data_IF_869212190688
#
_entry.id   IF_869212190688
#
_cell.length_a   1.000
_cell.length_b   1.000
_cell.length_c   1.000
_cell.angle_alpha   90.00
_cell.angle_beta   90.00
_cell.angle_gamma   90.00
#
_symmetry.space_group_name_H-M   'P 1'
#
loop_
_entity.id
_entity.type
_entity.pdbx_description
1 polymer ?
#
# COMPACT_ATOMS: atom_id res chain seq x y z
N UNK A 1 -40.99 -14.42 69.28
CA UNK A 1 -40.41 -13.13 68.24
C UNK A 1 -39.33 -14.36 67.39
N UNK A 2 -39.96 -14.50 66.37
CA UNK A 2 -38.94 -14.05 64.96
C UNK A 2 -37.75 -15.33 64.47
N UNK A 3 -37.94 -16.20 63.80
CA UNK A 3 -37.87 -16.49 62.91
C UNK A 3 -37.56 -18.14 62.47
N UNK A 4 -38.22 -18.56 61.51
CA UNK A 4 -38.02 -19.32 60.31
C UNK A 4 -36.75 -20.39 59.91
N UNK A 5 -37.32 -21.70 59.89
CA UNK A 5 -37.55 -22.56 58.72
C UNK A 5 -36.83 -22.35 57.75
N UNK A 6 -36.40 -23.55 56.32
CA UNK A 6 -36.58 -24.86 56.64
C UNK A 6 -35.75 -25.04 55.24
N UNK A 7 -34.90 -27.03 55.27
CA UNK A 7 -34.27 -27.66 54.15
C UNK A 7 -35.30 -27.23 53.13
N UNK A 8 -34.15 -26.63 51.81
CA UNK A 8 -34.45 -26.76 50.23
C UNK A 8 -33.95 -28.10 49.85
N UNK A 9 -35.20 -29.05 49.15
CA UNK A 9 -35.13 -30.38 48.34
C UNK A 9 -34.31 -29.85 47.25
N UNK A 10 -33.94 -30.86 46.64
CA UNK A 10 -33.52 -31.00 44.98
C UNK A 10 -34.51 -30.92 43.94
N UNK A 11 -34.81 -30.80 42.94
CA UNK A 11 -35.70 -31.35 41.84
C UNK A 11 -34.92 -30.97 40.93
N UNK A 12 -34.83 -32.07 40.00
CA UNK A 12 -33.64 -31.68 38.69
C UNK A 12 -35.36 -31.48 37.60
N UNK A 13 -34.71 -30.52 36.82
CA UNK A 13 -35.29 -30.43 35.52
C UNK A 13 -35.24 -30.93 34.35
N UNK A 14 -35.43 -32.09 33.63
CA UNK A 14 -35.03 -32.19 32.25
C UNK A 14 -36.24 -31.76 31.34
N UNK A 15 -35.42 -31.15 30.78
CA UNK A 15 -35.74 -30.46 28.95
C UNK A 15 -35.56 -31.12 27.88
N UNK A 16 -36.38 -31.83 27.48
CA UNK A 16 -36.32 -32.38 26.14
C UNK A 16 -36.10 -31.21 25.44
N UNK A 17 -34.79 -30.90 24.33
CA UNK A 17 -34.69 -30.03 23.65
C UNK A 17 -34.98 -31.44 22.33
N UNK A 18 -35.90 -30.91 21.07
CA UNK A 18 -35.99 -31.30 20.04
C UNK A 18 -35.32 -30.09 19.00
N UNK A 19 -34.09 -31.56 18.50
CA UNK A 19 -33.24 -31.09 17.51
C UNK A 19 -34.36 -30.64 15.91
N UNK A 20 -34.95 -29.75 15.72
CA UNK A 20 -35.51 -29.67 14.14
C UNK A 20 -34.08 -29.15 13.54
N UNK A 21 -33.89 -30.19 12.72
CA UNK A 21 -32.96 -30.20 11.25
C UNK A 21 -33.24 -29.64 10.57
N UNK A 22 -33.22 -27.61 10.48
CA UNK A 22 -33.63 -27.31 9.13
C UNK A 22 -32.18 -27.53 8.26
N UNK A 23 -32.44 -28.84 7.16
CA UNK A 23 -31.03 -28.13 6.39
C UNK A 23 -31.10 -27.46 5.65
N UNK A 24 -30.36 -26.39 5.98
CA UNK A 24 -29.85 -25.15 5.42
C UNK A 24 -29.32 -25.23 4.09
N UNK A 25 -29.88 -25.74 3.04
CA UNK A 25 -29.52 -25.85 1.67
C UNK A 25 -28.19 -24.52 1.37
N UNK A 26 -27.20 -24.91 1.34
CA UNK A 26 -25.96 -23.55 0.95
C UNK A 26 -26.13 -23.27 -0.28
N UNK A 27 -25.96 -21.82 -0.06
CA UNK A 27 -26.75 -21.16 -1.82
C UNK A 27 -25.47 -21.37 -2.56
N UNK A 28 -25.59 -21.57 -3.48
CA UNK A 28 -24.75 -21.58 -4.01
C UNK A 28 -24.20 -20.31 -4.39
N UNK A 29 -22.79 -20.38 -4.46
CA UNK A 29 -22.55 -18.82 -4.93
C UNK A 29 -22.68 -17.95 -6.30
N UNK A 30 -23.44 -17.17 -6.58
CA UNK A 30 -24.02 -16.54 -7.87
C UNK A 30 -22.26 -16.35 -8.83
N UNK A 31 -22.07 -15.88 -10.03
CA UNK A 31 -21.18 -15.70 -10.73
C UNK A 31 -19.96 -14.60 -10.27
N UNK A 32 -19.10 -14.91 -9.33
CA UNK A 32 -17.94 -13.72 -9.07
C UNK A 32 -18.03 -13.00 -7.93
N UNK A 33 -17.86 -13.95 -6.64
CA UNK A 33 -17.52 -13.09 -5.55
C UNK A 33 -15.93 -12.59 -5.13
N UNK A 34 -15.10 -11.96 -6.06
CA UNK A 34 -13.99 -11.28 -5.95
C UNK A 34 -13.51 -10.70 -7.07
N UNK A 35 -12.47 -10.10 -6.93
CA UNK A 35 -11.74 -9.96 -8.24
C UNK A 35 -11.21 -10.77 -8.94
N UNK A 36 -11.11 -10.42 -10.56
CA UNK A 36 -10.44 -11.98 -11.50
C UNK A 36 -9.87 -10.90 -12.21
N UNK A 37 -8.80 -11.47 -13.29
CA UNK A 37 -8.48 -11.25 -14.22
C UNK A 37 -9.26 -11.21 -15.51
N UNK A 38 -9.59 -10.05 -16.00
CA UNK A 38 -10.21 -9.78 -17.56
C UNK A 38 -11.96 -9.86 -16.79
N UNK A 39 -12.18 -9.04 -15.30
CA UNK A 39 -13.21 -8.58 -14.87
C UNK A 39 -14.08 -8.02 -15.84
N UNK A 40 -13.32 -7.06 -16.38
CA UNK A 40 -14.23 -5.63 -17.49
C UNK A 40 -14.12 -6.32 -18.85
N UNK A 41 -13.52 -7.57 -18.95
CA UNK A 41 -13.41 -8.13 -20.59
C UNK A 41 -14.46 -8.00 -21.67
N UNK A 42 -15.64 -8.05 -20.82
CA UNK A 42 -16.39 -7.72 -21.87
C UNK A 42 -17.57 -6.49 -21.27
N UNK A 43 -17.32 -5.58 -20.40
CA UNK A 43 -18.03 -4.53 -20.05
C UNK A 43 -17.02 -3.26 -20.41
N UNK A 44 -16.00 -3.31 -20.30
CA UNK A 44 -15.07 -2.14 -20.73
C UNK A 44 -13.60 -3.05 -21.55
N UNK A 45 -13.85 -3.27 -22.64
CA UNK A 45 -12.37 -3.95 -23.11
C UNK A 45 -11.33 -3.37 -23.19
N UNK A 46 -11.84 -1.80 -23.44
CA UNK A 46 -10.44 -1.20 -23.71
C UNK A 46 -9.73 -0.29 -22.47
N UNK A 47 -10.24 -0.75 -21.44
CA UNK A 47 -10.36 -0.43 -19.72
C UNK A 47 -8.73 -0.42 -19.72
N UNK A 48 -8.00 -2.03 -19.40
CA UNK A 48 -6.53 -1.86 -18.94
C UNK A 48 -5.70 -0.58 -19.94
N UNK A 49 -6.32 -0.40 -21.22
CA UNK A 49 -5.04 0.30 -22.46
C UNK A 49 -5.64 2.10 -22.12
N UNK A 50 -7.01 2.51 -21.65
CA UNK A 50 -7.23 3.70 -21.10
C UNK A 50 -6.37 3.78 -20.01
N UNK A 51 -6.23 2.83 -19.05
CA UNK A 51 -5.45 3.57 -17.92
C UNK A 51 -3.96 3.63 -18.21
N UNK A 52 -3.61 2.49 -18.91
CA UNK A 52 -1.89 2.76 -19.23
C UNK A 52 -1.69 4.17 -20.33
N UNK A 53 -2.63 4.11 -21.32
CA UNK A 53 -2.58 5.23 -21.66
C UNK A 53 -2.58 6.58 -21.20
N UNK A 54 -3.29 7.02 -20.21
CA UNK A 54 -3.41 7.87 -19.13
C UNK A 54 -1.75 7.95 -18.34
N UNK A 55 -1.66 6.69 -17.63
CA UNK A 55 -0.18 6.46 -16.53
C UNK A 55 0.31 7.08 -17.50
N UNK A 56 0.95 6.70 -18.90
CA UNK A 56 2.11 7.09 -20.16
C UNK A 56 2.43 8.18 -20.44
N UNK A 57 0.39 8.54 -20.42
CA UNK A 57 0.97 10.43 -20.40
C UNK A 57 1.53 11.31 -19.83
N UNK A 58 0.92 11.05 -18.37
CA UNK A 58 1.56 11.59 -16.74
C UNK A 58 3.08 11.32 -16.91
N UNK A 59 4.03 10.06 -17.34
CA UNK A 59 4.74 9.51 -16.87
C UNK A 59 5.69 10.62 -18.01
N UNK A 60 5.12 10.59 -19.48
CA UNK A 60 6.15 11.59 -20.19
C UNK A 60 5.95 13.14 -19.83
N UNK A 61 4.84 13.48 -19.17
CA UNK A 61 5.17 14.91 -18.78
C UNK A 61 6.60 15.03 -17.57
N UNK A 62 5.79 14.03 -16.29
CA UNK A 62 6.35 14.15 -15.29
C UNK A 62 6.78 12.69 -14.66
N UNK A 63 8.26 12.34 -15.20
CA UNK A 63 8.06 11.15 -14.65
C UNK A 63 8.25 10.64 -12.84
N UNK A 64 8.31 11.81 -12.22
CA UNK A 64 8.15 11.50 -10.72
C UNK A 64 6.55 11.15 -9.98
N UNK A 65 5.42 11.11 -11.30
CA UNK A 65 3.77 10.40 -11.12
C UNK A 65 4.40 9.14 -10.68
N UNK A 66 4.95 8.39 -11.43
CA UNK A 66 4.96 6.82 -11.02
C UNK A 66 5.89 6.60 -9.42
N UNK A 67 6.58 6.35 -9.16
CA UNK A 67 6.56 6.21 -8.20
C UNK A 67 5.46 6.92 -6.73
N UNK A 68 5.08 8.07 -7.32
CA UNK A 68 3.77 8.76 -6.39
C UNK A 68 2.39 7.59 -6.82
N UNK A 69 1.93 7.39 -7.73
CA UNK A 69 1.08 6.15 -8.06
C UNK A 69 1.24 4.82 -7.69
N UNK A 70 2.37 4.44 -7.79
CA UNK A 70 2.85 3.00 -7.19
C UNK A 70 2.47 3.45 -5.25
N UNK A 71 3.46 4.04 -4.82
CA UNK A 71 3.01 5.02 -3.39
C UNK A 71 1.35 5.04 -3.18
N UNK A 72 0.50 5.64 -3.96
CA UNK A 72 -1.06 5.70 -3.56
C UNK A 72 -1.67 4.93 -3.25
N UNK A 73 -1.22 3.63 -4.45
CA UNK A 73 -2.00 2.38 -4.28
C UNK A 73 -1.61 1.67 -2.54
N UNK A 74 -0.13 1.82 -2.60
CA UNK A 74 0.35 0.98 -1.14
C UNK A 74 -0.75 2.04 -0.22
N UNK A 75 -1.12 2.62 -0.08
CA UNK A 75 -1.51 3.70 1.01
C UNK A 75 -2.86 3.72 1.47
N UNK A 76 -3.78 3.38 0.18
CA UNK A 76 -5.03 2.95 -0.14
C UNK A 76 -5.32 1.26 0.45
N UNK A 77 -4.25 0.52 -0.18
CA UNK A 77 -5.04 -0.46 0.55
C UNK A 77 -4.45 -0.95 1.83
N UNK A 78 -3.49 -0.03 2.44
CA UNK A 78 -2.97 -0.22 3.85
C UNK A 78 -4.53 0.72 4.97
N UNK A 79 -5.22 1.53 4.61
CA UNK A 79 -6.07 2.18 5.40
C UNK A 79 -7.57 1.64 4.63
N UNK A 80 -8.17 0.88 5.24
CA UNK A 80 -9.51 0.15 5.58
C UNK A 80 -9.59 -0.99 3.91
N UNK A 81 -8.55 -0.71 3.36
CA UNK A 81 -8.72 -1.81 2.29
C UNK A 81 -8.19 -1.09 0.71
N UNK A 82 -7.97 -1.57 -0.32
CA UNK A 82 -7.64 -1.02 -1.73
C UNK A 82 -9.26 -0.20 -2.13
N UNK A 83 -9.91 0.37 -1.83
CA UNK A 83 -11.24 0.57 -2.23
C UNK A 83 -11.37 2.11 -2.77
N UNK A 84 -9.97 2.37 -3.00
CA UNK A 84 -9.88 4.00 -3.73
C UNK A 84 -10.36 5.19 -2.72
N UNK A 85 -10.59 4.92 -1.46
CA UNK A 85 -11.19 5.93 0.10
C UNK A 85 -9.92 7.38 -0.47
N UNK A 86 -8.68 6.96 -0.35
CA UNK A 86 -7.62 7.95 -0.27
C UNK A 86 -7.74 8.91 -1.64
N UNK A 87 -8.65 8.53 -2.92
CA UNK A 87 -9.28 9.35 -3.98
C UNK A 87 -10.15 10.54 -3.50
N UNK A 88 -10.91 10.35 -2.57
CA UNK A 88 -11.76 11.21 -2.16
C UNK A 88 -11.10 12.30 -1.51
N UNK A 89 -11.27 14.00 -2.12
CA UNK A 89 -11.14 15.42 -1.58
C UNK A 89 -12.19 15.65 -0.68
N UNK A 90 -11.50 16.51 0.37
CA UNK A 90 -12.50 17.12 1.62
C UNK A 90 -11.50 17.61 2.72
N UNK A 91 -12.44 18.24 3.37
CA UNK A 91 -11.65 18.22 5.05
C UNK A 91 -11.61 17.17 5.82
N UNK A 92 -10.50 17.15 6.34
CA UNK A 92 -10.26 15.64 7.33
C UNK A 92 -10.41 14.43 6.33
N UNK A 93 -10.44 14.12 5.04
CA UNK A 93 -9.96 12.92 3.75
C UNK A 93 -8.93 12.40 4.10
N UNK A 94 -8.68 11.52 4.07
CA UNK A 94 -6.91 10.60 3.85
C UNK A 94 -5.93 11.21 2.98
N UNK A 95 -6.54 11.85 1.88
CA UNK A 95 -5.79 12.84 1.77
C UNK A 95 -4.75 14.50 2.38
N UNK A 96 -5.63 14.57 3.04
CA UNK A 96 -5.17 15.53 4.46
C UNK A 96 -4.48 15.10 5.39
N UNK A 97 -4.43 13.56 5.66
CA UNK A 97 -3.38 13.22 6.50
C UNK A 97 -1.74 13.51 6.04
N UNK A 98 -1.10 13.77 7.24
CA UNK A 98 1.00 13.35 7.15
C UNK A 98 0.95 12.94 6.15
N UNK A 99 0.87 11.51 6.60
CA UNK A 99 1.67 10.36 5.51
C UNK A 99 1.27 10.98 3.99
N UNK A 100 0.20 11.90 3.71
CA UNK A 100 -0.45 12.00 2.13
C UNK A 100 -0.25 13.00 1.91
N UNK A 101 0.07 13.73 2.47
CA UNK A 101 0.19 15.66 2.12
C UNK A 101 1.26 15.55 0.90
N UNK A 102 2.36 14.86 0.50
CA UNK A 102 2.95 14.82 -0.56
C UNK A 102 2.86 13.35 -1.73
N UNK A 103 1.47 12.69 -1.86
CA UNK A 103 0.90 11.91 -2.64
C UNK A 103 0.97 12.63 -4.04
N UNK A 104 0.89 12.10 -5.13
CA UNK A 104 1.05 12.81 -6.33
C UNK A 104 0.45 11.39 -7.73
N UNK A 105 0.61 12.44 -8.70
CA UNK A 105 -0.27 11.07 -9.95
C UNK A 105 -2.08 11.21 -9.40
N UNK A 106 -2.45 12.58 -8.71
CA UNK A 106 -4.02 12.12 -8.53
C UNK A 106 -4.78 12.25 -9.90
N UNK A 107 -4.20 13.22 -10.52
CA UNK A 107 -4.44 14.12 -11.58
C UNK A 107 -4.37 13.22 -13.29
N UNK A 108 -3.55 11.48 -12.98
CA UNK A 108 -3.13 10.80 -14.11
C UNK A 108 -4.67 9.99 -13.61
N UNK A 109 -5.16 9.38 -12.45
CA UNK A 109 -6.47 9.01 -11.69
C UNK A 109 -7.23 9.76 -12.55
N UNK A 110 -7.64 10.66 -12.40
CA UNK A 110 -8.74 11.41 -12.71
C UNK A 110 -8.64 11.91 -14.10
N UNK A 111 -7.82 11.87 -14.77
CA UNK A 111 -8.03 11.81 -16.61
C UNK A 111 -8.13 10.07 -16.93
N UNK A 112 -8.01 8.96 -16.57
CA UNK A 112 -7.89 8.09 -16.83
C UNK A 112 -9.93 7.32 -16.53
N UNK A 113 -10.12 8.07 -15.66
CA UNK A 113 -11.31 8.10 -14.91
C UNK A 113 -12.36 8.77 -15.98
N UNK A 114 -12.02 9.94 -16.41
CA UNK A 114 -12.67 10.94 -17.65
C UNK A 114 -13.10 10.10 -18.58
N UNK A 115 -11.60 9.63 -19.30
CA UNK A 115 -12.11 8.91 -20.34
C UNK A 115 -12.79 7.47 -20.32
N UNK A 116 -12.35 6.36 -19.09
CA UNK A 116 -13.21 5.50 -19.18
C UNK A 116 -14.30 5.80 -18.85
N UNK A 117 -14.85 6.83 -18.30
CA UNK A 117 -16.53 7.16 -18.22
C UNK A 117 -17.34 7.85 -19.59
N UNK A 118 -16.28 8.44 -20.31
CA UNK A 118 -16.66 8.48 -21.72
C UNK A 118 -16.89 7.19 -22.64
N UNK A 119 -16.17 5.79 -22.25
CA UNK A 119 -16.02 4.87 -22.95
C UNK A 119 -16.70 3.99 -22.51
N UNK A 120 -17.03 3.20 -21.52
CA UNK A 120 -17.81 2.90 -20.73
C UNK A 120 -18.25 3.18 -19.70
N UNK A 121 -19.75 4.10 -19.62
CA UNK A 121 -19.67 4.82 -18.32
C UNK A 121 -20.38 4.01 -17.10
N UNK A 122 -19.65 4.25 -15.98
CA UNK A 122 -20.22 3.43 -14.41
C UNK A 122 -19.89 2.37 -14.19
N UNK A 123 -18.79 2.05 -15.32
CA UNK A 123 -18.55 0.37 -15.48
C UNK A 123 -17.08 0.26 -14.48
N UNK A 124 -16.47 0.98 -14.50
CA UNK A 124 -14.86 0.62 -14.02
C UNK A 124 -14.76 1.46 -12.89
N UNK A 125 -14.02 1.02 -11.43
CA UNK A 125 -13.87 2.02 -10.13
C UNK A 125 -12.82 2.71 -10.29
N UNK A 126 -12.41 3.51 -9.64
CA UNK A 126 -11.56 3.89 -9.21
C UNK A 126 -10.70 3.53 -8.76
N UNK A 127 -10.86 2.31 -7.67
CA UNK A 127 -9.82 1.75 -6.92
C UNK A 127 -9.38 0.90 -8.12
N UNK A 128 -10.61 0.17 -9.35
CA UNK A 128 -9.47 -0.75 -10.35
C UNK A 128 -8.41 0.32 -11.06
N UNK A 129 -8.70 1.19 -11.27
CA UNK A 129 -7.72 2.07 -12.11
C UNK A 129 -6.74 2.79 -11.12
N UNK A 130 -6.64 2.83 -9.80
CA UNK A 130 -5.23 2.74 -8.88
C UNK A 130 -4.66 1.40 -8.94
N UNK A 131 -5.13 0.48 -8.87
CA UNK A 131 -4.37 -0.94 -8.98
C UNK A 131 -3.63 -0.72 -10.32
N UNK A 132 -4.41 -0.90 -11.15
CA UNK A 132 -3.69 -1.11 -13.48
C UNK A 132 -2.62 -0.08 -12.93
N UNK A 133 -3.23 1.40 -12.34
CA UNK A 133 -1.68 2.28 -12.83
C UNK A 133 -0.94 2.39 -11.78
N UNK A 134 -0.76 1.61 -10.71
CA UNK A 134 0.01 0.76 -10.01
C UNK A 134 1.27 0.44 -10.70
N UNK A 135 0.78 -0.57 -11.07
CA UNK A 135 0.95 -2.09 -12.59
C UNK A 135 2.11 -1.23 -13.37
N UNK A 136 0.88 -0.28 -14.24
CA UNK A 136 1.57 0.60 -15.25
C UNK A 136 2.80 1.79 -14.42
N UNK A 137 2.81 2.38 -13.59
CA UNK A 137 4.32 2.58 -13.17
C UNK A 137 5.50 1.89 -12.88
N UNK A 138 5.03 0.48 -12.18
CA UNK A 138 6.50 0.05 -12.60
C UNK A 138 6.77 -0.68 -13.83
N UNK A 139 6.06 -1.03 -14.63
CA UNK A 139 6.66 -1.21 -16.02
C UNK A 139 7.46 0.06 -16.46
N UNK A 140 6.96 1.28 -16.79
CA UNK A 140 7.16 2.14 -17.29
C UNK A 140 8.82 2.57 -16.40
N UNK A 141 9.10 2.06 -14.85
CA UNK A 141 10.19 2.31 -14.64
C UNK A 141 11.17 0.89 -15.00
N UNK A 142 10.81 0.18 -15.80
CA UNK A 142 11.31 -1.11 -16.21
C UNK A 142 11.28 -1.87 -15.33
N UNK A 143 10.29 -1.87 -14.43
CA UNK A 143 10.14 -2.98 -13.94
C UNK A 143 9.09 -4.65 -14.87
N UNK A 144 8.89 -5.56 -14.11
CA UNK A 144 8.00 -6.62 -14.83
C UNK A 144 7.14 -6.30 -14.84
N UNK A 145 6.21 -6.55 -15.68
CA UNK A 145 4.20 -6.28 -15.74
C UNK A 145 3.81 -8.06 -14.79
N UNK A 146 2.57 -7.58 -14.02
CA UNK A 146 1.79 -8.44 -14.08
C UNK A 146 0.49 -8.75 -14.24
N UNK A 147 -0.35 -9.77 -14.34
CA UNK A 147 -2.25 -9.32 -15.03
C UNK A 147 -2.40 -9.21 -13.03
N UNK A 148 -3.50 -8.13 -13.48
CA UNK A 148 -4.35 -7.51 -11.83
C UNK A 148 -5.30 -7.89 -12.32
N UNK A 149 -5.81 -8.50 -10.98
CA UNK A 149 -7.15 -8.72 -10.49
C UNK A 149 -7.94 -7.28 -10.62
N UNK A 150 -8.99 -7.74 -11.16
CA UNK A 150 -10.30 -6.47 -11.34
C UNK A 150 -11.33 -6.57 -10.57
N UNK A 151 -12.29 -5.60 -10.50
CA UNK A 151 -13.50 -6.24 -9.95
C UNK A 151 -13.92 -5.40 -8.83
N UNK A 152 -12.55 -4.42 -7.94
CA UNK A 152 -13.11 -3.75 -6.62
C UNK A 152 -14.54 -2.76 -7.32
N UNK A 153 -14.89 -2.34 -5.96
CA UNK A 153 -15.47 -1.18 -5.65
C UNK A 153 -15.17 0.06 -4.84
N UNK A 154 -15.57 1.16 -4.88
CA UNK A 154 -15.03 2.20 -4.14
C UNK A 154 -15.57 2.46 -3.06
N UNK A 155 -14.76 2.89 -2.12
CA UNK A 155 -15.11 2.31 -1.02
C UNK A 155 -15.79 4.53 -0.54
N UNK A 156 -16.72 4.63 0.64
CA UNK A 156 -17.76 5.81 0.55
C UNK A 156 -17.21 6.56 2.15
N UNK A 157 -15.88 6.13 2.68
CA UNK A 157 -15.24 6.83 3.83
C UNK A 157 -13.98 7.28 3.58
N UNK A 158 -13.68 8.56 3.45
CA UNK A 158 -12.31 8.68 3.87
C UNK A 158 -11.72 9.44 4.62
N UNK A 159 -11.24 9.26 5.84
CA UNK A 159 -10.65 10.15 7.37
C UNK A 159 -9.29 9.82 7.31
N UNK A 160 -9.02 11.07 7.98
CA UNK A 160 -7.08 11.75 7.77
C UNK A 160 -6.84 10.37 9.18
N UNK A 161 -7.70 10.25 10.53
CA UNK A 161 -7.01 9.96 11.27
C UNK A 161 -7.05 8.05 10.87
N UNK A 162 -7.95 7.34 9.80
CA UNK A 162 -7.65 6.28 9.18
C UNK A 162 -5.63 6.08 9.26
N UNK A 163 -5.38 6.71 8.80
CA UNK A 163 -3.92 7.11 7.60
C UNK A 163 -2.99 7.11 8.97
N UNK A 164 -3.43 7.50 9.76
CA UNK A 164 -2.47 7.53 11.37
C UNK A 164 -1.53 6.37 11.90
N UNK A 165 -2.43 5.07 11.04
CA UNK A 165 -1.69 3.90 11.25
C UNK A 165 -0.72 3.10 10.07
N UNK A 166 -0.63 4.15 9.39
CA UNK A 166 0.46 4.07 8.04
C UNK A 166 2.29 3.85 8.83
N UNK A 167 2.47 2.39 8.00
CA UNK A 167 4.42 2.44 8.15
C UNK A 167 5.10 3.79 8.00
N UNK A 168 5.94 4.18 8.95
CA UNK A 168 6.16 5.38 8.97
C UNK A 168 8.20 5.53 8.69
N UNK A 169 8.88 6.16 8.85
CA UNK A 169 9.90 6.22 7.90
C UNK A 169 10.98 5.75 9.05
N UNK A 170 10.67 6.41 10.39
CA UNK A 170 11.41 6.09 11.79
C UNK A 170 11.06 4.33 11.86
N UNK A 171 10.42 3.38 11.31
CA UNK A 171 9.69 2.59 12.12
C UNK A 171 10.63 1.40 12.15
N UNK A 172 10.94 0.04 13.59
CA UNK A 172 12.03 -0.36 13.64
C UNK A 172 10.97 -1.91 12.53
N UNK A 173 11.76 -2.63 12.50
CA UNK A 173 11.49 -4.10 12.05
C UNK A 173 9.90 -4.41 12.21
N UNK A 174 10.14 -4.45 13.92
CA UNK A 174 8.67 -5.27 14.15
C UNK A 174 7.83 -4.19 14.28
N UNK A 175 7.73 -2.81 14.44
CA UNK A 175 6.68 -2.25 14.18
C UNK A 175 6.01 -1.98 12.46
N UNK A 176 7.16 -2.71 11.56
CA UNK A 176 7.13 -2.89 10.59
C UNK A 176 6.03 -4.11 10.02
N UNK A 177 6.36 -5.10 10.66
CA UNK A 177 6.40 -6.08 10.61
C UNK A 177 4.65 -6.37 11.29
N UNK A 178 4.10 -5.82 12.50
CA UNK A 178 2.98 -5.85 12.64
C UNK A 178 2.31 -5.31 12.08
N UNK A 179 2.25 -3.64 11.65
CA UNK A 179 1.35 -3.08 10.66
C UNK A 179 1.55 -3.95 9.31
N UNK A 180 2.34 -4.78 9.21
CA UNK A 180 2.07 -6.04 7.31
C UNK A 180 1.17 -6.84 7.39
N UNK A 181 1.44 -7.25 9.06
CA UNK A 181 0.92 -8.60 9.58
C UNK A 181 -0.74 -8.22 9.95
N UNK A 182 -1.07 -7.18 10.38
CA UNK A 182 -2.60 -6.33 10.16
C UNK A 182 -3.29 -6.24 9.36
N UNK A 183 -2.66 -5.95 7.68
CA UNK A 183 -3.17 -6.38 6.74
C UNK A 183 -2.78 -7.53 5.96
N UNK A 184 -2.54 -8.99 6.47
CA UNK A 184 -2.32 -10.12 6.13
C UNK A 184 -0.79 -10.28 5.29
N UNK A 185 0.33 -9.71 5.42
CA UNK A 185 0.92 -9.55 4.69
C UNK A 185 2.75 -9.90 5.57
N UNK A 186 3.14 -11.28 5.07
CA UNK A 186 4.31 -11.46 5.67
C UNK A 186 5.40 -10.72 5.34
N UNK A 187 6.08 -10.61 6.39
CA UNK A 187 7.57 -10.42 6.65
C UNK A 187 8.35 -10.43 5.59
N UNK A 188 8.21 -11.51 4.18
CA UNK A 188 8.58 -11.39 3.08
C UNK A 188 8.49 -10.67 2.56
N UNK A 189 6.77 -10.50 1.90
CA UNK A 189 6.02 -9.31 1.30
C UNK A 189 6.30 -8.14 1.98
N UNK A 190 6.56 -7.99 3.30
CA UNK A 190 7.10 -6.73 3.94
C UNK A 190 8.41 -6.23 3.17
N UNK A 191 9.24 -6.86 2.82
CA UNK A 191 10.86 -6.71 2.18
C UNK A 191 10.74 -6.43 0.93
N UNK A 192 9.60 -7.66 0.16
CA UNK A 192 9.59 -7.36 -1.09
C UNK A 192 9.22 -5.98 -1.59
N UNK A 193 8.29 -5.26 -0.96
CA UNK A 193 7.02 -4.00 -1.03
C UNK A 193 7.66 -3.15 -0.57
N UNK A 194 8.67 -2.60 0.31
CA UNK A 194 9.71 -1.97 0.87
C UNK A 194 10.47 -1.54 -0.52
N UNK A 195 10.41 -2.41 -1.05
CA UNK A 195 11.41 -2.69 -2.75
C UNK A 195 10.99 -1.56 -3.64
N UNK A 196 10.36 -1.20 -3.55
CA UNK A 196 9.38 -0.27 -4.01
C UNK A 196 9.89 1.24 -4.06
N UNK A 197 10.44 1.64 -3.07
CA UNK A 197 11.54 2.29 -2.53
C UNK A 197 12.99 2.41 -3.57
N UNK A 198 13.40 1.79 -4.91
CA UNK A 198 14.29 1.85 -5.57
C UNK A 198 13.80 2.73 -6.53
N UNK A 199 12.54 3.41 -6.74
CA UNK A 199 12.09 4.58 -7.71
C UNK A 199 11.68 5.33 -6.79
N UNK A 200 11.77 6.79 -6.91
CA UNK A 200 11.66 7.99 -6.24
C UNK A 200 12.44 8.58 -4.83
N UNK A 201 11.58 9.75 -4.36
CA UNK A 201 12.14 10.37 -3.57
C UNK A 201 12.01 10.70 -1.82
N UNK A 202 12.78 10.82 -0.84
CA UNK A 202 12.47 11.15 0.52
C UNK A 202 11.91 12.64 0.90
N UNK A 203 11.55 13.67 1.21
CA UNK A 203 11.75 14.84 1.58
C UNK A 203 12.85 14.57 2.57
N UNK A 204 13.72 15.39 2.55
CA UNK A 204 14.72 15.86 4.11
C UNK A 204 14.18 15.46 5.38
N UNK A 205 12.63 16.27 5.68
CA UNK A 205 12.28 15.94 6.72
C UNK A 205 12.01 14.69 7.18
N UNK A 206 11.62 13.63 6.31
CA UNK A 206 11.53 12.36 6.74
C UNK A 206 12.47 11.54 7.04
N UNK A 207 14.17 11.74 6.95
CA UNK A 207 14.90 11.30 7.68
C UNK A 207 16.25 12.03 8.01
N UNK A 208 15.94 13.19 8.32
CA UNK A 208 17.02 14.66 9.33
C UNK A 208 17.44 14.14 10.53
N UNK A 209 16.31 13.56 11.11
CA UNK A 209 17.34 12.89 12.48
C UNK A 209 18.03 11.77 12.34
N UNK A 210 17.66 10.78 11.25
CA UNK A 210 19.20 10.08 11.68
C UNK A 210 20.53 11.27 10.73
N UNK A 211 20.74 12.37 10.17
CA UNK A 211 21.56 12.93 10.03
C UNK A 211 22.24 13.88 11.20
N UNK A 212 22.17 14.13 12.03
CA UNK A 212 22.39 15.14 13.26
C UNK A 212 21.77 14.78 14.80
N UNK A 213 21.13 13.87 14.72
CA UNK A 213 20.09 13.72 16.05
C UNK A 213 19.51 12.39 16.21
N UNK A 214 20.16 11.28 16.22
CA UNK A 214 20.14 9.94 16.34
C UNK A 214 19.41 9.62 17.62
N UNK A 215 18.65 8.51 17.98
CA UNK A 215 18.17 8.57 19.30
C UNK A 215 19.39 8.04 20.36
N UNK A 216 20.70 7.44 19.84
CA UNK A 216 21.66 7.14 20.34
C UNK A 216 22.98 8.46 20.35
N UNK A 217 22.84 9.83 19.56
CA UNK A 217 23.81 10.50 19.94
C UNK A 217 23.72 11.31 18.34
N UNK A 218 24.79 11.69 17.99
CA UNK A 218 25.45 12.05 16.69
C UNK A 218 24.49 11.18 15.61
N UNK A 219 25.16 11.26 14.35
CA UNK A 219 24.02 10.73 13.23
C UNK A 219 24.21 9.22 12.99
N UNK A 220 23.58 8.99 12.58
CA UNK A 220 23.22 7.33 12.85
C UNK A 220 24.27 6.64 12.44
N UNK A 221 24.87 5.14 13.12
CA UNK A 221 25.98 5.22 12.52
C UNK A 221 25.82 3.91 11.85
N UNK A 222 24.47 3.82 11.39
CA UNK A 222 24.51 2.85 10.31
C UNK A 222 24.42 3.20 8.95
N UNK A 223 24.28 4.35 8.94
CA UNK A 223 24.70 5.29 7.38
C UNK A 223 26.06 5.33 6.88
N UNK A 224 26.75 5.02 5.90
CA UNK A 224 27.65 5.26 5.02
C UNK A 224 28.09 6.64 4.92
N UNK A 225 29.24 7.10 5.92
CA UNK A 225 30.12 8.49 5.94
C UNK A 225 29.85 9.15 4.71
N UNK A 226 30.60 8.59 3.76
CA UNK A 226 30.58 9.27 2.37
C UNK A 226 28.42 9.74 1.98
N UNK A 227 27.96 8.71 1.83
CA UNK A 227 26.62 9.06 2.01
C UNK A 227 26.45 10.06 3.14
N UNK A 228 26.26 9.93 4.23
CA UNK A 228 26.34 10.92 5.23
C UNK A 228 26.68 12.50 4.74
N UNK A 229 27.89 12.69 4.55
CA UNK A 229 28.36 13.83 3.92
C UNK A 229 27.75 14.41 2.83
N UNK A 230 27.19 13.53 1.91
CA UNK A 230 26.31 13.83 1.25
C UNK A 230 24.99 14.52 1.55
N UNK A 231 24.52 13.70 2.14
CA UNK A 231 23.07 14.20 2.46
C UNK A 231 22.94 15.14 3.70
N UNK A 232 23.82 15.36 4.16
CA UNK A 232 24.16 16.60 5.49
C UNK A 232 24.46 17.94 4.37
N UNK A 233 24.88 17.57 3.30
CA UNK A 233 24.87 18.27 2.35
C UNK A 233 23.46 19.61 1.69
N UNK A 234 22.74 18.15 1.36
CA UNK A 234 21.63 18.40 0.61
C UNK A 234 20.46 18.85 1.42
N UNK A 235 20.38 18.19 3.25
CA UNK A 235 19.86 17.97 3.66
C UNK A 235 20.28 18.92 4.97
N UNK A 236 20.68 20.03 5.24
CA UNK A 236 20.90 20.97 6.28
C UNK A 236 20.11 20.67 7.69
N UNK A 237 20.69 21.12 8.42
CA UNK A 237 20.25 20.61 10.14
C UNK A 237 18.85 21.54 10.16
N UNK A 238 19.09 23.45 9.89
CA UNK A 238 18.08 24.07 9.64
C UNK A 238 17.46 24.36 8.39
N UNK A 239 17.64 23.03 7.38
CA UNK A 239 17.21 23.76 5.98
C UNK A 239 15.82 23.39 5.50
N UNK A 240 15.28 23.74 4.23
CA UNK A 240 14.11 23.38 4.17
C UNK A 240 13.89 21.31 4.28
N UNK A 241 12.53 21.56 4.90
CA UNK A 241 12.49 19.99 4.54
C UNK A 241 11.85 19.42 3.95
N UNK A 242 11.58 19.93 2.62
CA UNK A 242 10.81 20.00 1.13
C UNK A 242 11.70 19.22 -0.08
N UNK A 243 13.00 19.97 0.47
CA UNK A 243 14.19 18.80 -0.50
C UNK A 243 13.98 17.63 -0.86
N UNK A 244 14.12 17.26 -1.84
CA UNK A 244 13.81 15.82 -2.12
C UNK A 244 15.15 15.21 -2.43
N UNK A 245 15.48 13.66 -1.94
CA UNK A 245 16.96 12.56 -2.33
C UNK A 245 16.00 11.83 -2.77
N UNK A 246 16.67 10.92 -3.76
CA UNK A 246 16.40 9.74 -4.77
C UNK A 246 16.44 8.71 -3.27
N UNK A 247 15.16 8.15 -3.05
CA UNK A 247 15.34 6.80 -1.93
C UNK A 247 16.28 5.74 -2.14
N UNK A 248 16.60 5.78 -4.04
CA UNK A 248 17.94 4.85 -4.20
C UNK A 248 18.94 5.40 -4.91
N UNK A 249 20.08 5.67 -4.27
CA UNK A 249 21.24 5.95 -5.03
C UNK A 249 21.86 5.07 -5.93
N UNK A 250 21.50 6.30 -7.32
CA UNK A 250 22.70 5.97 -8.27
C UNK A 250 21.64 5.03 -9.47
N UNK A 251 20.00 4.51 -8.88
CA UNK A 251 19.19 4.17 -9.46
C UNK A 251 18.35 4.53 -9.07
N UNK A 252 17.55 5.53 -8.78
CA UNK A 252 16.35 6.34 -8.59
C UNK A 252 15.12 6.56 -9.36
N UNK A 253 15.28 6.14 -10.97
CA UNK A 253 14.33 6.15 -11.55
C UNK A 253 14.44 5.00 -12.48
N UNK A 254 14.89 4.00 -12.11
CA UNK A 254 14.69 2.85 -12.52
C UNK A 254 14.48 1.56 -11.25
N UNK A 255 13.48 0.88 -12.02
CA UNK A 255 12.89 -0.36 -10.72
C UNK A 255 13.73 -1.72 -10.69
N UNK A 256 14.61 -1.75 -10.31
CA UNK A 256 15.78 -2.87 -9.67
C UNK A 256 16.15 -3.02 -8.61
N UNK A 257 17.56 -4.16 -8.49
CA UNK A 257 17.87 -4.69 -7.31
C UNK A 257 18.89 -3.49 -6.52
N UNK A 258 19.36 -2.80 -6.71
CA UNK A 258 20.26 -1.71 -6.44
C UNK A 258 19.66 -0.95 -5.02
N UNK A 259 18.31 -0.70 -4.90
CA UNK A 259 17.91 -0.35 -3.46
C UNK A 259 18.15 -1.40 -2.37
N UNK A 260 18.42 -2.79 -2.60
CA UNK A 260 18.73 -3.63 -1.52
C UNK A 260 20.17 -4.04 -1.55
N UNK A 261 21.01 -3.28 -2.66
CA UNK A 261 22.76 -3.49 -2.42
C UNK A 261 23.30 -2.12 -1.80
N UNK A 262 22.59 -0.99 -1.75
CA UNK A 262 22.14 0.04 -1.42
C UNK A 262 22.44 0.37 0.25
N UNK A 263 21.10 -0.46 0.92
CA UNK A 263 20.87 -1.30 2.33
C UNK A 263 22.14 -2.08 2.87
N UNK A 264 22.76 -2.63 1.92
CA UNK A 264 23.90 -3.80 2.24
C UNK A 264 24.88 -2.71 2.54
N UNK A 265 25.20 -1.59 1.76
CA UNK A 265 26.03 -0.96 2.07
C UNK A 265 25.96 0.20 2.99
N UNK A 266 24.99 0.48 3.76
CA UNK A 266 24.88 1.54 4.71
C UNK A 266 24.12 2.98 3.87
N UNK A 267 23.50 2.15 2.53
CA UNK A 267 22.94 3.50 2.13
C UNK A 267 21.54 3.47 1.77
N UNK A 268 20.52 2.78 2.68
CA UNK A 268 19.30 3.19 2.87
C UNK A 268 18.75 4.81 3.53
N UNK A 269 18.08 5.09 2.77
CA UNK A 269 17.62 7.10 3.08
C UNK A 269 17.04 6.36 4.53
N UNK A 270 15.93 6.22 4.13
CA UNK A 270 14.74 5.96 5.24
C UNK A 270 15.49 5.14 6.73
N UNK A 271 15.10 5.37 7.97
CA UNK A 271 15.26 4.83 8.89
C UNK A 271 14.84 2.93 8.68
N UNK A 272 13.53 3.39 8.70
CA UNK A 272 13.16 2.04 8.38
C UNK A 272 13.22 0.96 6.90
N UNK A 273 14.27 1.49 6.19
CA UNK A 273 14.84 0.69 5.31
C UNK A 273 16.18 0.41 5.43
N UNK A 274 16.95 1.19 6.40
CA UNK A 274 18.44 0.78 6.84
C UNK A 274 18.06 -0.56 7.72
N UNK A 275 17.11 -0.25 8.80
CA UNK A 275 17.00 -1.39 9.74
C UNK A 275 16.85 -2.81 8.99
N UNK A 276 16.30 -3.00 7.93
CA UNK A 276 15.61 -4.25 6.80
C UNK A 276 17.06 -5.30 6.87
N UNK A 277 18.27 -4.48 6.87
CA UNK A 277 19.51 -4.96 6.49
C UNK A 277 20.16 -5.13 8.08
N UNK A 278 20.30 -4.88 8.99
CA UNK A 278 20.52 -4.99 10.38
C UNK A 278 20.00 -5.98 11.24
N UNK A 279 18.42 -5.50 10.72
CA UNK A 279 17.84 -6.64 11.65
C UNK A 279 17.65 -8.33 11.21
N UNK A 280 17.85 -9.72 12.17
CA UNK A 280 18.31 -10.88 11.55
C UNK A 280 16.85 -11.36 11.26
N UNK A 281 15.76 -10.93 11.09
CA UNK A 281 14.51 -11.68 10.94
C UNK A 281 14.26 -11.20 9.16
N UNK A 282 14.88 -10.34 8.66
CA UNK A 282 14.42 -9.71 7.43
C UNK A 282 15.97 -9.64 6.58
N UNK A 283 17.37 -9.82 7.01
CA UNK A 283 18.44 -9.67 6.63
C UNK A 283 18.66 -11.07 5.66
N UNK A 284 18.02 -12.24 5.69
CA UNK A 284 18.55 -13.25 4.99
C UNK A 284 17.51 -13.03 3.24
N UNK A 285 16.51 -12.25 3.66
CA UNK A 285 15.66 -11.97 2.60
C UNK A 285 16.14 -11.00 1.76
N UNK A 286 17.01 -9.86 2.45
CA UNK A 286 17.39 -8.38 1.85
C UNK A 286 18.54 -9.65 0.83
N UNK A 287 19.54 -10.15 1.41
CA UNK A 287 20.45 -10.82 0.88
C UNK A 287 20.36 -11.86 -0.61
N UNK A 288 18.79 -12.31 -0.38
CA UNK A 288 19.11 -13.02 -1.45
C UNK A 288 18.03 -12.24 -2.41
N UNK A 289 17.42 -11.11 -2.48
CA UNK A 289 16.66 -10.38 -2.99
C UNK A 289 18.21 -9.13 -3.99
N UNK A 290 18.89 -9.15 -3.17
CA UNK A 290 20.22 -8.44 -3.99
C UNK A 290 20.89 -9.47 -4.60
N UNK A 291 20.85 -10.78 -4.82
CA UNK A 291 21.85 -11.92 -5.75
C UNK A 291 21.99 -11.43 -7.04
N UNK A 292 22.82 -12.37 -8.03
CA UNK A 292 22.24 -12.17 -9.11
C UNK A 292 21.45 -12.96 -9.72
N UNK A 293 21.26 -13.68 -9.19
CA UNK A 293 19.72 -14.62 -9.31
C UNK A 293 18.22 -14.42 -8.80
N UNK A 294 18.52 -12.66 -8.60
CA UNK A 294 17.34 -11.79 -7.61
C UNK A 294 16.32 -12.13 -8.54
N UNK A 295 14.84 -12.70 -7.55
CA UNK A 295 13.46 -13.17 -7.67
C UNK A 295 13.04 -11.84 -7.10
N UNK A 296 13.12 -10.15 -7.24
CA UNK A 296 12.93 -9.40 -6.76
C UNK A 296 11.43 -9.04 -7.64
N UNK A 297 11.68 -9.22 -8.33
CA UNK A 297 10.80 -8.61 -9.81
C UNK A 297 9.38 -9.36 -9.90
N UNK A 298 9.93 -10.86 -9.48
CA UNK A 298 8.45 -12.00 -9.89
C UNK A 298 7.51 -11.44 -8.23
N UNK A 299 8.48 -11.22 -7.59
CA UNK A 299 8.20 -11.66 -5.84
C UNK A 299 7.21 -10.45 -5.90
N UNK A 300 7.45 -9.15 -6.34
CA UNK A 300 7.33 -7.78 -6.37
C UNK A 300 5.53 -7.81 -7.26
N UNK A 301 6.00 -8.79 -8.04
CA UNK A 301 4.35 -8.52 -8.72
C UNK A 301 3.63 -9.38 -7.83
N UNK A 302 4.03 -10.66 -7.05
CA UNK A 302 2.64 -11.56 -6.36
C UNK A 302 2.84 -10.60 -5.08
N UNK A 303 3.19 -10.04 -3.87
CA UNK A 303 2.95 -8.99 -3.08
C UNK A 303 2.46 -8.58 -3.80
N UNK A 304 2.18 -7.35 -4.90
CA UNK A 304 1.59 -6.67 -5.52
C UNK A 304 0.42 -6.95 -5.51
N UNK A 305 -0.18 -8.22 -6.22
CA UNK A 305 -1.41 -8.58 -6.64
C UNK A 305 -2.15 -9.81 -4.90
N UNK A 306 -1.41 -9.83 -4.09
CA UNK A 306 -1.71 -10.15 -2.81
C UNK A 306 -1.95 -8.71 -1.88
N UNK A 307 -1.42 -7.76 -1.51
CA UNK A 307 -1.74 -6.52 -1.59
C UNK A 307 -2.63 -5.79 -1.87
N UNK A 308 -2.91 -5.61 -3.95
CA UNK A 308 -3.88 -5.06 -4.47
C UNK A 308 -5.35 -6.10 -4.16
N UNK A 309 -5.46 -7.07 -3.16
CA UNK A 309 -6.61 -7.77 -2.52
C UNK A 309 -7.05 -7.51 -1.52
N UNK A 310 -6.08 -6.72 -0.49
CA UNK A 310 -6.64 -6.83 1.23
C UNK A 310 -8.08 -5.95 0.87
N UNK A 311 -8.73 -6.35 2.08
CA UNK A 311 -9.89 -5.68 2.29
C UNK A 311 -10.97 -5.03 0.97
N UNK A 312 -10.83 -5.80 -0.38
CA UNK A 312 -11.40 -5.20 -1.31
C UNK A 312 -12.76 -5.25 -1.11
N UNK A 313 -14.22 -3.79 -1.59
CA UNK A 313 -15.38 -3.78 -1.91
C UNK A 313 -15.74 -4.96 -3.13
N UNK A 314 -16.87 -5.63 -3.46
CA UNK A 314 -17.30 -6.34 -4.20
C UNK A 314 -19.09 -7.02 -4.00
N UNK A 315 -18.93 -6.85 -5.49
CA UNK A 315 -20.65 -7.19 -5.38
C UNK A 315 -21.18 -6.06 -4.98
N UNK A 316 -22.51 -6.01 -4.21
CA UNK A 316 -23.15 -4.81 -3.81
C UNK A 316 -22.17 -3.83 -2.79
N UNK A 317 -21.20 -3.93 -2.24
CA UNK A 317 -20.72 -3.62 -1.61
C UNK A 317 -19.68 -2.39 -1.76
N UNK A 318 -19.90 -1.08 -1.31
CA UNK A 318 -18.92 -0.01 -1.89
C UNK A 318 -19.96 0.75 -3.56
N UNK A 319 -19.68 1.63 -4.40
CA UNK A 319 -19.89 1.77 -5.37
C UNK A 319 -18.86 1.93 -6.72
N UNK A 320 -19.82 2.58 -7.92
CA UNK A 320 -18.26 2.78 -8.96
C UNK A 320 -18.51 4.56 -9.11
N UNK A 321 -17.87 5.15 -8.86
CA UNK A 321 -17.79 6.26 -8.44
C UNK A 321 -17.46 6.72 -10.24
N UNK A 322 -18.39 8.40 -10.22
CA UNK A 322 -18.47 8.59 -11.66
C UNK A 322 -16.96 9.90 -11.81
N UNK A 323 -16.84 10.27 -10.69
CA UNK A 323 -15.40 10.82 -10.11
C UNK A 323 -14.67 10.52 -9.03
N UNK A 324 -13.76 10.49 -8.96
CA UNK A 324 -12.61 9.58 -8.38
C UNK A 324 -12.29 11.02 -6.92
N UNK A 325 -12.92 11.86 -6.82
CA UNK A 325 -12.86 13.13 -6.08
C UNK A 325 -14.14 13.07 -4.80
N UNK A 326 -14.79 12.43 -5.53
CA UNK A 326 -16.58 12.62 -4.76
C UNK A 326 -17.09 11.54 -4.68
N UNK A 327 -17.89 11.02 -3.64
CA UNK A 327 -19.08 9.94 -3.57
C UNK A 327 -20.15 10.38 -4.35
N UNK A 328 -20.94 9.17 -5.09
CA UNK A 328 -21.92 9.44 -5.92
C UNK A 328 -22.92 10.26 -5.34
#
# INVERSE_FOLDING_TARGET
MNFVRSLCVFITFLSCIVISVHGQAAARPGPGSGTRIGFYSTTCPNAETIVRNAVTAGFSSNPRIAPGILRMHFHDCFVQGCDGSILITGTNTERTAVPNLNLRGFEVIDNAKTQLEAACPGVVSCADILALAARDSVVLTRGTSWPVPTGRRDGRVSLASNANNLPGPGDSVAVQQQKFSDVRLSTRELVVLVGGHTIGQAGCGAFRNRLYNSTTGPADPTIDPTLLAQLQTQCPQNGDASVRVDLDTGSGTTFDTSYYNNLGRGRGVLQSDQVLWSDPATRPIVQQLMSPRSTFNAEFARAMVRMSNIGVLTGANGEIRRVCSAIN
#
